data_IF_819898669349
#
_entry.id   IF_819898669349
#
_cell.length_a   1.000
_cell.length_b   1.000
_cell.length_c   1.000
_cell.angle_alpha   90.00
_cell.angle_beta   90.00
_cell.angle_gamma   90.00
#
_symmetry.space_group_name_H-M   'P 1'
#
loop_
_entity.id
_entity.type
_entity.pdbx_description
1 polymer ?
#
# COMPACT_ATOMS: atom_id res chain seq x y z
N UNK A 1 5.63 -10.35 -15.23
CA UNK A 1 6.22 -9.26 -14.04
C UNK A 1 6.32 -9.88 -13.14
N UNK A 2 7.86 -9.33 -12.59
CA UNK A 2 8.24 -9.17 -11.47
C UNK A 2 7.83 -8.35 -10.18
N UNK A 3 6.93 -8.75 -9.14
CA UNK A 3 6.25 -7.86 -8.14
C UNK A 3 7.07 -8.26 -7.02
N UNK A 4 7.74 -7.29 -6.30
CA UNK A 4 8.30 -7.28 -4.79
C UNK A 4 7.21 -6.71 -4.16
N UNK A 5 6.35 -7.74 -3.16
CA UNK A 5 5.22 -7.55 -2.28
C UNK A 5 5.78 -7.71 -1.13
N UNK A 6 5.54 -6.65 -0.35
CA UNK A 6 5.88 -6.28 1.10
C UNK A 6 4.51 -5.82 1.80
N UNK A 7 4.16 -6.20 3.30
CA UNK A 7 3.29 -7.18 3.96
C UNK A 7 2.43 -7.65 3.42
N UNK A 8 2.89 -9.31 2.87
CA UNK A 8 1.75 -10.28 2.08
C UNK A 8 1.30 -10.83 2.95
N UNK A 9 1.44 -11.00 4.35
CA UNK A 9 0.68 -11.97 5.15
C UNK A 9 -0.36 -10.84 6.07
N UNK A 10 -0.25 -9.74 5.76
CA UNK A 10 -1.80 -8.92 6.28
C UNK A 10 -2.82 -8.66 5.32
N UNK A 11 -3.97 -8.60 6.34
CA UNK A 11 -5.56 -8.57 5.63
C UNK A 11 -5.60 -8.09 3.94
N UNK A 12 -5.18 -7.15 3.60
CA UNK A 12 -5.02 -6.61 2.00
C UNK A 12 -4.12 -7.56 1.32
N UNK A 13 -2.89 -7.67 1.87
CA UNK A 13 -1.66 -8.24 1.43
C UNK A 13 -1.39 -9.11 0.42
N UNK A 14 -2.35 -9.95 1.69
CA UNK A 14 -2.70 -11.67 1.23
C UNK A 14 -3.54 -11.62 -0.24
N UNK A 15 -4.70 -10.68 -0.05
CA UNK A 15 -5.87 -10.97 -1.33
C UNK A 15 -4.97 -10.40 -2.55
N UNK A 16 -3.74 -9.27 -2.22
CA UNK A 16 -3.26 -8.90 -3.49
C UNK A 16 -2.49 -9.91 -4.06
N UNK A 17 -1.66 -10.83 -3.48
CA UNK A 17 -1.14 -12.15 -3.29
C UNK A 17 -1.94 -12.75 -4.65
N UNK A 18 -2.76 -13.61 -4.23
CA UNK A 18 -3.59 -14.48 -4.69
C UNK A 18 -4.01 -13.79 -6.14
N UNK A 19 -4.51 -12.04 -6.13
CA UNK A 19 -4.31 -11.81 -7.44
C UNK A 19 -3.08 -11.81 -8.51
N UNK A 20 -2.09 -10.91 -7.90
CA UNK A 20 -1.09 -11.56 -8.47
C UNK A 20 -0.40 -12.35 -9.48
N UNK A 21 -0.78 -13.95 -8.48
CA UNK A 21 -0.35 -15.08 -9.47
C UNK A 21 -1.61 -15.73 -10.13
N UNK A 22 -2.37 -15.09 -9.82
CA UNK A 22 -3.95 -15.74 -10.82
C UNK A 22 -3.76 -15.22 -12.21
N UNK A 23 -2.99 -13.82 -12.35
CA UNK A 23 -2.53 -13.15 -13.36
C UNK A 23 -1.07 -13.32 -13.95
N UNK A 24 -1.05 -14.85 -13.16
CA UNK A 24 0.55 -15.47 -13.60
C UNK A 24 1.94 -14.29 -13.78
N UNK A 25 2.00 -13.44 -12.61
CA UNK A 25 3.09 -12.55 -12.47
C UNK A 25 4.22 -13.53 -11.61
N UNK A 26 5.38 -13.37 -11.61
CA UNK A 26 6.24 -13.90 -10.46
C UNK A 26 6.25 -12.88 -9.58
N UNK A 27 5.44 -13.46 -8.50
CA UNK A 27 5.51 -13.01 -7.08
C UNK A 27 6.79 -13.32 -5.96
N UNK A 28 7.86 -12.16 -5.07
CA UNK A 28 9.01 -12.36 -3.97
C UNK A 28 7.86 -11.70 -2.91
N UNK A 29 7.75 -12.36 -2.20
CA UNK A 29 7.15 -12.25 -0.41
C UNK A 29 8.52 -11.86 0.23
N UNK A 30 8.87 -10.48 0.89
CA UNK A 30 9.79 -10.31 2.15
C UNK A 30 8.98 -10.52 3.28
N UNK A 31 8.78 -11.55 4.06
CA UNK A 31 8.11 -11.47 4.79
C UNK A 31 8.93 -12.06 6.25
N UNK A 32 9.00 -11.57 7.82
CA UNK A 32 9.55 -11.77 9.13
C UNK A 32 9.38 -12.76 9.38
N UNK A 33 8.33 -14.19 9.08
CA UNK A 33 7.72 -14.83 9.37
C UNK A 33 7.46 -15.94 7.96
N UNK A 34 8.40 -16.69 7.65
CA UNK A 34 7.83 -17.68 6.54
C UNK A 34 6.57 -18.52 6.49
N UNK A 35 6.53 -18.60 7.78
CA UNK A 35 5.73 -19.68 8.30
C UNK A 35 4.44 -19.23 8.39
N UNK A 36 4.34 -17.73 8.37
CA UNK A 36 2.70 -17.19 8.00
C UNK A 36 2.23 -17.31 6.67
N UNK A 37 2.71 -17.88 5.49
CA UNK A 37 2.39 -17.36 4.49
C UNK A 37 1.60 -18.91 3.87
N UNK A 38 0.57 -18.50 3.15
CA UNK A 38 -0.44 -19.74 3.36
C UNK A 38 -0.66 -20.07 1.75
N UNK A 39 0.10 -19.47 0.76
CA UNK A 39 -0.22 -19.23 -0.44
C UNK A 39 1.11 -19.76 -0.87
N UNK A 40 0.96 -21.07 -1.76
CA UNK A 40 1.90 -22.15 -2.80
C UNK A 40 1.63 -22.06 -4.30
N UNK A 41 2.77 -21.51 -4.69
CA UNK A 41 2.89 -21.78 -6.21
C UNK A 41 3.82 -21.46 -7.05
N UNK A 42 4.04 -22.09 -7.97
CA UNK A 42 5.38 -22.03 -8.96
C UNK A 42 5.85 -20.42 -8.86
N UNK A 43 5.31 -19.61 -9.51
CA UNK A 43 5.77 -18.32 -9.26
C UNK A 43 5.51 -17.61 -7.95
N UNK A 44 5.57 -18.14 -7.04
CA UNK A 44 6.05 -17.09 -5.83
C UNK A 44 7.25 -17.35 -4.87
N UNK A 45 7.98 -16.71 -4.70
CA UNK A 45 9.45 -16.64 -4.01
C UNK A 45 9.20 -16.09 -2.76
N UNK A 46 9.86 -16.61 -1.78
CA UNK A 46 9.78 -16.26 -0.28
C UNK A 46 10.93 -16.15 0.43
N UNK A 47 11.31 -15.14 0.63
CA UNK A 47 12.45 -14.11 0.96
C UNK A 47 12.53 -13.90 2.62
N UNK A 48 12.84 -14.46 3.60
CA UNK A 48 12.55 -14.16 4.87
C UNK A 48 13.84 -12.93 5.26
N UNK A 49 12.79 -11.97 5.61
CA UNK A 49 13.58 -10.37 6.10
C UNK A 49 12.88 -9.71 7.02
N UNK A 50 13.21 -8.39 7.20
CA UNK A 50 12.77 -7.27 7.17
C UNK A 50 12.92 -6.27 6.71
N UNK A 51 11.52 -5.30 6.30
CA UNK A 51 12.01 -4.20 5.84
C UNK A 51 12.43 -3.17 6.52
N UNK A 52 12.55 -3.31 8.05
CA UNK A 52 13.82 -2.49 8.38
C UNK A 52 15.27 -2.50 8.45
N UNK A 53 15.31 -3.40 7.62
CA UNK A 53 16.71 -3.88 6.76
C UNK A 53 16.90 -3.86 5.87
N UNK A 54 18.05 -2.81 5.75
CA UNK A 54 18.36 -2.32 4.24
C UNK A 54 18.61 -3.87 3.31
N UNK A 55 20.06 -4.24 4.15
CA UNK A 55 19.95 -5.49 3.08
C UNK A 55 18.99 -6.64 2.41
N UNK A 56 18.14 -6.71 3.26
CA UNK A 56 16.69 -7.38 3.15
C UNK A 56 16.32 -6.88 2.16
N UNK A 57 15.88 -5.61 1.83
CA UNK A 57 15.12 -4.86 1.08
C UNK A 57 15.93 -4.93 -0.12
N UNK A 58 17.62 -4.54 -0.20
CA UNK A 58 18.73 -4.70 -1.69
C UNK A 58 18.33 -5.92 -1.97
N UNK A 59 18.11 -6.85 -1.29
CA UNK A 59 17.86 -8.10 -1.88
C UNK A 59 17.17 -8.45 -2.24
N UNK A 60 15.73 -8.39 -2.09
CA UNK A 60 14.39 -8.80 -2.11
C UNK A 60 14.00 -8.15 -3.81
N UNK A 61 14.82 -6.65 -3.64
CA UNK A 61 14.03 -5.68 -5.31
C UNK A 61 14.77 -6.31 -6.29
N UNK A 62 15.96 -6.62 -6.38
CA UNK A 62 16.68 -7.30 -7.49
C UNK A 62 16.01 -7.72 -8.70
N UNK A 63 16.03 -7.40 -9.89
CA UNK A 63 15.08 -7.81 -10.99
C UNK A 63 13.24 -7.55 -11.07
N UNK A 64 13.14 -6.57 -9.96
CA UNK A 64 11.53 -6.48 -9.76
C UNK A 64 11.58 -5.32 -10.92
N UNK A 65 10.10 -5.46 -11.72
CA UNK A 65 9.51 -4.56 -12.10
C UNK A 65 8.84 -3.37 -11.78
N UNK A 66 7.80 -3.76 -10.39
CA UNK A 66 6.98 -2.99 -9.51
C UNK A 66 7.20 -3.20 -7.82
N UNK A 67 6.66 -2.16 -7.44
CA UNK A 67 6.49 -2.71 -5.76
C UNK A 67 5.14 -2.45 -5.32
N UNK A 68 4.10 -3.48 -4.24
CA UNK A 68 3.36 -3.51 -3.71
C UNK A 68 3.64 -3.59 -2.68
N UNK A 69 3.47 -2.58 -1.90
CA UNK A 69 3.51 -2.40 -0.12
C UNK A 69 2.10 -2.59 0.44
N UNK A 70 1.55 -3.90 1.00
CA UNK A 70 0.55 -3.75 1.71
C UNK A 70 1.14 -3.73 3.18
N UNK A 71 2.20 -2.41 3.84
CA UNK A 71 2.62 -2.73 5.04
C UNK A 71 1.34 -1.94 5.97
N UNK A 72 1.12 -2.34 7.43
CA UNK A 72 0.56 -1.86 8.35
C UNK A 72 1.55 -1.01 9.10
N UNK A 73 1.36 0.24 10.02
CA UNK A 73 2.02 0.28 11.02
C UNK A 73 2.84 -0.37 11.94
N UNK A 74 1.92 -1.77 12.15
CA UNK A 74 2.39 -2.56 13.73
C UNK A 74 2.12 -1.53 14.72
N UNK A 75 1.14 -0.45 14.95
CA UNK A 75 1.17 0.64 15.49
C UNK A 75 2.33 1.15 15.93
N UNK A 76 3.21 1.09 15.62
CA UNK A 76 4.63 2.03 15.54
C UNK A 76 4.90 3.03 14.47
N UNK A 77 6.26 2.51 13.83
CA UNK A 77 6.48 3.48 12.82
C UNK A 77 6.96 2.77 11.16
N UNK A 78 7.01 1.77 11.50
CA UNK A 78 7.88 0.78 10.57
C UNK A 78 7.09 1.57 8.72
N UNK A 79 6.08 2.07 8.81
CA UNK A 79 6.03 2.64 7.61
C UNK A 79 7.16 3.35 7.00
N UNK A 80 6.99 4.76 7.80
CA UNK A 80 7.92 5.88 7.81
C UNK A 80 9.44 5.26 8.09
N UNK A 81 10.04 4.66 8.44
CA UNK A 81 11.56 4.14 8.97
C UNK A 81 11.35 3.46 7.43
N UNK A 82 10.89 2.43 7.21
CA UNK A 82 10.85 1.72 5.69
C UNK A 82 10.82 2.30 5.04
N UNK A 83 9.75 3.41 4.51
CA UNK A 83 9.84 3.97 3.12
C UNK A 83 10.91 4.61 2.24
N UNK A 84 11.79 5.39 3.05
CA UNK A 84 12.97 5.67 2.62
C UNK A 84 14.22 4.46 2.00
N UNK A 85 13.95 3.16 2.60
CA UNK A 85 14.99 2.12 2.46
C UNK A 85 14.47 1.56 1.28
N UNK A 86 12.93 1.67 1.36
CA UNK A 86 12.52 0.72 -0.03
C UNK A 86 13.09 1.98 -1.36
N UNK A 87 12.15 3.22 -1.04
CA UNK A 87 12.64 4.43 -2.26
C UNK A 87 14.05 4.04 -2.76
N UNK A 88 15.26 3.78 -1.63
CA UNK A 88 16.47 3.81 -2.15
C UNK A 88 16.99 2.81 -2.81
N UNK A 89 16.42 1.41 -2.58
CA UNK A 89 16.70 0.00 -3.38
C UNK A 89 16.34 0.48 -4.72
N UNK A 90 14.97 0.69 -5.26
CA UNK A 90 14.75 0.59 -5.74
C UNK A 90 14.76 1.74 -6.73
N UNK A 91 15.52 2.93 -5.95
CA UNK A 91 16.58 3.59 -7.31
C UNK A 91 17.46 3.20 -7.33
N UNK A 92 18.05 2.14 -6.75
CA UNK A 92 19.13 1.36 -7.07
C UNK A 92 19.60 0.53 -8.29
N UNK A 93 17.63 -0.16 -8.01
CA UNK A 93 17.63 -1.26 -8.79
C UNK A 93 17.05 -0.81 -9.82
N UNK A 94 16.57 0.75 -10.16
CA UNK A 94 16.07 0.98 -11.55
C UNK A 94 14.82 0.92 -12.06
N UNK A 95 14.12 0.35 -10.18
CA UNK A 95 12.16 0.14 -10.30
C UNK A 95 11.82 1.34 -10.03
N UNK A 96 10.48 2.18 -10.91
CA UNK A 96 9.92 3.05 -11.10
C UNK A 96 9.00 3.19 -10.09
N UNK A 97 7.82 1.93 -10.47
CA UNK A 97 6.43 1.78 -9.86
C UNK A 97 6.31 1.39 -8.66
N UNK A 98 5.81 2.17 -7.77
CA UNK A 98 5.32 1.45 -6.27
C UNK A 98 3.87 2.04 -6.22
N UNK A 99 2.72 0.87 -5.55
CA UNK A 99 1.59 1.22 -5.07
C UNK A 99 1.45 0.91 -3.31
N UNK A 100 0.99 1.65 -3.05
CA UNK A 100 1.13 1.34 -1.37
C UNK A 100 -0.90 1.29 -1.21
N UNK A 101 -0.65 1.01 0.34
CA UNK A 101 -1.81 0.79 1.09
C UNK A 101 -1.60 1.83 1.72
N UNK A 102 -2.33 3.13 2.08
CA UNK A 102 -2.73 3.89 2.82
C UNK A 102 -3.95 4.12 3.45
N UNK A 103 -4.63 5.20 4.47
CA UNK A 103 -5.15 5.56 4.75
C UNK A 103 -6.14 6.42 4.48
N UNK A 104 -7.45 6.70 4.47
CA UNK A 104 -8.48 8.09 4.20
C UNK A 104 -7.53 9.42 5.02
N UNK A 105 -7.10 8.85 6.58
CA UNK A 105 -6.41 9.99 7.12
C UNK A 105 -5.59 10.95 6.43
N UNK A 106 -5.14 10.38 5.39
CA UNK A 106 -4.23 11.49 4.61
C UNK A 106 -4.38 11.99 3.24
N UNK A 107 -5.74 11.53 3.29
CA UNK A 107 -6.15 12.49 1.86
C UNK A 107 -6.63 13.86 2.58
N UNK A 108 -7.00 14.76 1.47
CA UNK A 108 -7.04 15.97 1.70
C UNK A 108 -8.60 16.37 2.70
N UNK A 109 -8.33 17.42 3.06
CA UNK A 109 -9.58 17.50 4.14
C UNK A 109 -10.44 18.14 2.69
N UNK A 110 -11.79 18.22 2.80
CA UNK A 110 -12.65 19.08 1.63
C UNK A 110 -12.81 20.70 2.45
N UNK A 111 -13.41 20.17 4.16
CA UNK A 111 -13.69 21.52 4.83
C UNK A 111 -12.61 22.21 5.50
N UNK A 112 -11.14 21.82 5.01
CA UNK A 112 -10.33 22.41 5.22
C UNK A 112 -8.83 22.36 4.35
N UNK A 113 -8.87 22.94 3.47
CA UNK A 113 -8.49 22.37 2.02
C UNK A 113 -6.37 22.32 2.35
N UNK A 114 -6.18 23.13 3.63
CA UNK A 114 -5.06 23.18 3.82
C UNK A 114 -4.06 21.98 5.27
N UNK A 115 -5.37 21.00 5.25
CA UNK A 115 -5.19 20.05 6.30
C UNK A 115 -5.80 18.79 5.72
N UNK A 116 -4.74 17.23 6.30
CA UNK A 116 -5.34 16.42 6.00
C UNK A 116 -6.44 15.73 6.65
N UNK A 117 -7.20 14.87 5.94
CA UNK A 117 -8.26 14.46 7.17
C UNK A 117 -8.38 14.07 8.40
N UNK A 118 -7.16 13.54 8.55
CA UNK A 118 -6.76 13.14 10.05
C UNK A 118 -6.26 14.14 10.84
N UNK A 119 -6.40 15.54 10.60
CA UNK A 119 -6.09 16.65 11.22
C UNK A 119 -7.56 17.85 11.33
N UNK A 120 -8.42 17.30 10.57
CA UNK A 120 -9.50 18.37 10.59
C UNK A 120 -10.57 17.26 10.86
N UNK A 121 -11.80 18.24 11.12
CA UNK A 121 -13.33 17.85 12.01
C UNK A 121 -13.57 16.54 11.10
N UNK A 122 -13.23 16.36 9.73
CA UNK A 122 -13.62 14.82 9.28
C UNK A 122 -13.77 13.80 9.36
N UNK A 123 -12.28 13.55 10.43
CA UNK A 123 -11.94 12.66 11.04
C UNK A 123 -12.61 12.40 12.36
N UNK A 124 -13.39 11.47 12.96
CA UNK A 124 -13.88 11.09 14.48
C UNK A 124 -12.88 10.34 15.02
N UNK A 125 -11.48 10.10 14.31
CA UNK A 125 -10.59 9.25 15.43
C UNK A 125 -10.04 10.22 16.56
N UNK A 126 -9.43 9.37 17.62
CA UNK A 126 -9.18 10.14 18.74
C UNK A 126 -7.58 9.76 18.60
N UNK A 127 -7.12 8.71 18.00
CA UNK A 127 -5.81 8.57 17.86
C UNK A 127 -4.95 8.30 16.51
N UNK A 128 -4.06 9.54 16.25
CA UNK A 128 -4.03 9.21 14.51
C UNK A 128 -2.62 8.99 14.61
N UNK A 129 -2.07 8.59 15.34
CA UNK A 129 -0.79 7.67 15.15
C UNK A 129 -0.48 7.07 13.83
N UNK A 130 -1.68 6.33 13.50
CA UNK A 130 -1.36 5.43 12.56
C UNK A 130 -1.19 6.49 10.96
N UNK A 131 -2.11 7.49 11.13
CA UNK A 131 -2.49 8.28 10.33
C UNK A 131 -0.92 8.78 10.31
N UNK A 132 0.06 9.41 11.03
CA UNK A 132 0.92 10.30 11.02
C UNK A 132 1.84 9.66 10.76
N UNK A 133 1.98 8.11 10.58
CA UNK A 133 3.17 7.16 9.92
C UNK A 133 3.09 6.99 8.33
N UNK A 134 1.56 7.06 8.39
CA UNK A 134 0.94 6.75 6.56
C UNK A 134 1.31 8.17 6.17
N UNK A 135 1.07 9.49 7.24
CA UNK A 135 1.82 11.01 6.33
C UNK A 135 3.24 10.98 6.22
N UNK A 136 3.78 10.57 6.92
CA UNK A 136 5.24 10.41 7.00
C UNK A 136 6.17 9.31 5.71
N UNK A 137 5.37 8.88 5.55
CA UNK A 137 5.29 7.83 4.74
C UNK A 137 5.40 8.33 3.03
N UNK A 138 3.99 9.19 3.30
CA UNK A 138 3.79 9.46 2.16
C UNK A 138 4.66 10.63 1.46
N UNK A 139 4.86 11.94 2.62
CA UNK A 139 6.10 12.52 2.33
C UNK A 139 7.69 12.39 1.62
N UNK A 140 7.73 11.18 2.29
CA UNK A 140 8.93 10.39 1.49
C UNK A 140 8.64 9.63 0.06
N UNK A 141 7.41 9.55 -0.36
CA UNK A 141 7.07 9.09 -1.92
C UNK A 141 6.93 10.32 -2.38
N UNK A 142 6.04 11.45 -2.43
CA UNK A 142 6.26 12.53 -2.63
C UNK A 142 7.25 13.27 -3.39
N UNK A 143 8.40 12.93 -2.66
CA UNK A 143 9.61 14.19 -2.83
C UNK A 143 10.62 12.74 -3.59
N UNK A 144 10.49 11.66 -3.76
CA UNK A 144 10.99 10.55 -4.41
C UNK A 144 11.31 10.75 -5.67
N UNK A 145 10.67 11.05 -6.66
CA UNK A 145 10.59 10.99 -8.12
C UNK A 145 10.31 9.85 -8.76
N UNK A 146 9.66 8.52 -7.91
CA UNK A 146 8.90 7.49 -8.08
C UNK A 146 7.66 7.43 -8.35
N UNK A 147 7.29 6.53 -9.44
CA UNK A 147 5.62 6.91 -10.33
C UNK A 147 4.89 6.12 -9.30
N UNK A 148 4.61 6.79 -8.00
CA UNK A 148 3.75 6.56 -7.07
C UNK A 148 1.94 6.61 -6.82
N UNK A 149 1.63 5.36 -6.14
CA UNK A 149 -0.09 5.97 -5.45
C UNK A 149 -0.08 4.81 -4.39
N UNK A 150 -0.95 5.91 -3.85
CA UNK A 150 -1.25 5.68 -2.25
C UNK A 150 -2.76 5.25 -2.36
N UNK A 151 -3.07 4.30 -2.20
CA UNK A 151 -4.82 3.21 -2.26
C UNK A 151 -5.02 3.83 -0.65
N UNK A 152 -5.97 4.76 -0.53
CA UNK A 152 -6.56 5.26 1.13
C UNK A 152 -7.65 4.36 1.36
N UNK A 153 -7.98 3.53 1.64
CA UNK A 153 -9.07 2.88 2.37
C UNK A 153 -9.90 3.53 3.53
N UNK A 154 -10.99 3.92 3.83
CA UNK A 154 -11.39 4.37 4.97
C UNK A 154 -11.65 3.09 6.37
N UNK A 155 -12.74 3.30 6.98
CA UNK A 155 -12.93 2.31 7.99
C UNK A 155 -12.99 0.58 6.83
N UNK A 156 -11.68 -0.11 7.28
CA UNK A 156 -11.84 -1.28 6.43
C UNK A 156 -11.99 -3.28 7.33
N UNK A 157 -13.57 -2.91 6.91
CA UNK A 157 -14.02 -4.36 7.92
C UNK A 157 -13.40 -5.65 6.83
N UNK A 158 -13.51 -6.79 7.41
CA UNK A 158 -13.74 -7.89 6.81
C UNK A 158 -14.90 -7.67 5.73
N UNK A 159 -15.20 -8.83 5.23
CA UNK A 159 -16.37 -8.86 4.33
C UNK A 159 -16.26 -9.57 2.43
N UNK A 160 -17.25 -9.30 1.82
CA UNK A 160 -17.53 -9.76 0.74
C UNK A 160 -16.60 -8.96 -0.22
N UNK A 161 -16.23 -9.37 -1.63
CA UNK A 161 -15.54 -9.03 -2.77
C UNK A 161 -16.76 -7.85 -2.96
N UNK A 162 -16.93 -6.94 -3.46
CA UNK A 162 -18.63 -6.64 -4.60
C UNK A 162 -18.16 -6.01 -5.95
N UNK A 163 -17.23 -5.74 -5.95
CA UNK A 163 -16.10 -4.67 -7.39
C UNK A 163 -17.43 -3.46 -7.58
N UNK A 164 -17.37 -3.09 -6.65
CA UNK A 164 -18.47 -1.84 -6.81
C UNK A 164 -18.32 -0.95 -5.80
N UNK A 165 -17.35 0.22 -6.19
CA UNK A 165 -16.97 0.97 -5.04
C UNK A 165 -16.74 2.41 -5.84
N UNK A 166 -16.57 3.51 -5.02
CA UNK A 166 -16.31 4.68 -5.48
C UNK A 166 -14.81 5.20 -5.30
N UNK A 167 -14.67 5.79 -6.16
CA UNK A 167 -12.71 6.38 -6.10
C UNK A 167 -12.59 7.58 -6.89
N UNK A 168 -11.65 8.22 -5.95
CA UNK A 168 -11.75 9.67 -5.84
C UNK A 168 -9.97 10.29 -5.66
N UNK A 169 -9.81 11.06 -6.45
CA UNK A 169 -8.30 11.41 -6.49
C UNK A 169 -7.92 12.32 -5.11
N UNK A 170 -7.25 12.20 -4.40
CA UNK A 170 -6.44 12.91 -3.60
C UNK A 170 -8.00 13.44 -2.41
N UNK A 171 -8.95 13.14 -2.49
CA UNK A 171 -10.25 12.98 -1.58
C UNK A 171 -10.63 11.99 -1.30
N UNK A 172 -11.50 11.93 -0.16
CA UNK A 172 -12.33 10.37 0.12
C UNK A 172 -13.78 10.92 -0.74
N UNK A 173 -14.22 9.95 -1.44
CA UNK A 173 -15.82 10.08 -2.01
C UNK A 173 -16.50 10.13 -0.83
N UNK A 174 -17.52 10.96 -1.02
CA UNK A 174 -18.54 12.02 -0.39
C UNK A 174 -19.20 10.95 0.49
N UNK A 175 -19.82 11.54 1.75
CA UNK A 175 -20.83 9.86 2.51
C UNK A 175 -19.48 8.83 2.25
N UNK A 176 -18.39 8.70 1.40
CA UNK A 176 -17.70 7.61 2.07
C UNK A 176 -17.16 6.72 3.50
N UNK A 177 -17.99 5.75 3.85
CA UNK A 177 -17.75 5.10 5.40
C UNK A 177 -16.79 3.80 5.72
N UNK A 178 -17.21 3.50 4.59
CA UNK A 178 -16.37 1.94 4.70
C UNK A 178 -15.92 1.32 3.44
N UNK A 179 -14.92 0.27 3.25
CA UNK A 179 -14.64 -0.91 1.93
C UNK A 179 -14.07 -1.52 2.78
N UNK A 180 -14.34 -2.88 1.52
CA UNK A 180 -13.97 -4.28 2.43
C UNK A 180 -12.35 -4.26 1.82
N UNK A 181 -11.79 -5.69 2.88
CA UNK A 181 -10.16 -5.87 2.91
C UNK A 181 -10.69 -6.08 1.06
N UNK A 182 -11.13 -7.47 0.46
CA UNK A 182 -10.93 -7.84 -0.73
C UNK A 182 -11.18 -6.23 -1.83
N UNK A 183 -11.93 -5.87 -1.93
CA UNK A 183 -12.47 -4.77 -2.98
C UNK A 183 -10.71 -3.76 -2.49
N UNK A 184 -10.38 -3.22 -1.14
CA UNK A 184 -9.13 -2.57 -1.34
C UNK A 184 -8.43 -3.61 -1.87
N UNK A 185 -8.06 -4.49 -2.13
CA UNK A 185 -7.23 -4.99 -2.27
C UNK A 185 -6.99 -5.26 -4.04
N UNK A 186 -8.45 -5.62 -4.33
CA UNK A 186 -8.87 -5.55 -5.98
C UNK A 186 -8.46 -4.16 -6.63
N UNK A 187 -8.56 -2.82 -5.80
CA UNK A 187 -8.21 -1.73 -6.26
C UNK A 187 -6.53 -1.25 -6.08
N UNK A 188 -6.35 -2.17 -5.24
CA UNK A 188 -4.59 -1.92 -5.41
C UNK A 188 -4.05 -2.98 -6.59
N UNK A 189 -4.23 -3.78 -6.86
CA UNK A 189 -3.71 -4.50 -7.90
C UNK A 189 -3.94 -4.16 -9.21
N UNK A 190 -5.73 -3.25 -10.06
CA UNK A 190 -5.79 -2.53 -10.89
C UNK A 190 -4.93 -1.45 -11.05
N UNK A 191 -4.11 -0.95 -9.55
CA UNK A 191 -3.22 0.04 -9.91
C UNK A 191 -1.62 -0.35 -10.55
N UNK A 192 -1.45 -1.55 -11.06
CA UNK A 192 -0.08 -1.87 -11.42
C UNK A 192 -0.12 -1.54 -12.97
N UNK A 193 -1.44 -1.62 -13.92
CA UNK A 193 -1.49 -1.15 -15.36
C UNK A 193 -1.95 -0.17 -15.65
N UNK A 194 -2.56 1.18 -13.90
CA UNK A 194 -3.60 2.32 -14.18
C UNK A 194 -2.51 3.16 -13.99
N UNK A 195 -2.33 4.17 -14.94
CA UNK A 195 -1.53 5.18 -14.96
C UNK A 195 -1.83 6.94 -14.42
N UNK A 196 -3.68 6.40 -14.51
CA UNK A 196 -4.19 7.21 -13.98
C UNK A 196 -3.89 8.56 -12.60
N UNK A 197 -3.93 7.40 -11.70
CA UNK A 197 -3.81 7.57 -10.24
C UNK A 197 -1.96 7.32 -10.01
N UNK A 198 -1.26 7.60 -10.76
CA UNK A 198 0.18 8.29 -10.65
C UNK A 198 0.07 9.87 -10.04
N UNK A 199 1.19 9.84 -9.03
CA UNK A 199 1.36 10.45 -7.99
C UNK A 199 0.66 11.08 -6.86
N UNK A 200 -0.85 10.10 -6.70
CA UNK A 200 -1.84 10.31 -6.26
C UNK A 200 -2.25 9.55 -5.00
N UNK A 201 -2.65 10.10 -3.65
CA UNK A 201 -3.32 9.32 -2.92
C UNK A 201 -4.68 9.18 -3.16
N UNK A 202 -5.66 8.45 -3.28
CA UNK A 202 -6.81 7.69 -3.48
C UNK A 202 -7.57 7.28 -2.89
N UNK A 203 -8.41 8.28 -2.82
CA UNK A 203 -9.84 7.31 -1.91
C UNK A 203 -10.78 6.55 -2.38
N UNK A 204 -11.02 5.41 -1.35
CA UNK A 204 -12.19 4.56 -1.51
C UNK A 204 -12.72 3.93 -0.61
N UNK A 205 -14.26 3.56 -1.28
CA UNK A 205 -15.22 4.06 -0.60
C UNK A 205 -16.44 3.35 -1.11
N UNK A 206 -17.33 2.69 -0.53
CA UNK A 206 -18.82 2.67 -1.04
C UNK A 206 -19.32 3.53 -1.42
#
# INVERSE_FOLDING_TARGET
MNCLLLGATGRVGSHVVNHALKENHYVTLLVRTPENVQSTHENLTIINGNVLNKADITRAMKGMDFVISALNTDGSTTLSQSMPLIIDAMKEEGVRRIITVGTAGILQSRSSPELLRYQSSESKRKLTRAAEDHHRAYEWLKTSGLDWTIVCPTYLPDGEYTGQYRVERDFLPEEGAKISVPDTAEFTWKQVDCDQYIGARVGIAY
#
